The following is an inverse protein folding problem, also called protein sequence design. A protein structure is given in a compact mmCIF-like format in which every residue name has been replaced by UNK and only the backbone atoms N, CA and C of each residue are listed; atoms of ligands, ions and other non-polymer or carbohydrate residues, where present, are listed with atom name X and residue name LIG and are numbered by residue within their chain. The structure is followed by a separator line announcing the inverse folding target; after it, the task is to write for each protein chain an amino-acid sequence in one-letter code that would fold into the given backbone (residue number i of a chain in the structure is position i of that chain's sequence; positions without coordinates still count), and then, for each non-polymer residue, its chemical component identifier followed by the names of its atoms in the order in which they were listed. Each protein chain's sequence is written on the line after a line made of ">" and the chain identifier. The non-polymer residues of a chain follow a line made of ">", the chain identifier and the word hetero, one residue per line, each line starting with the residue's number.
data_IF_220804004437
#
_entry.id   IF_220804004437
#
_cell.length_a   1.000
_cell.length_b   1.000
_cell.length_c   1.000
_cell.angle_alpha   90.00
_cell.angle_beta   90.00
_cell.angle_gamma   90.00
#
_symmetry.space_group_name_H-M   'P 1'
#
loop_
_entity.id
_entity.type
_entity.pdbx_description
1 polymer ?
#
# COMPACT_ATOMS: atom_id res chain seq x y z
N UNK A 1 11.55 9.77 -9.18
CA UNK A 1 11.45 8.11 -7.81
C UNK A 1 10.33 8.31 -7.04
N UNK A 2 9.68 9.56 -6.61
CA UNK A 2 8.25 9.80 -5.96
C UNK A 2 7.08 9.95 -6.13
N UNK A 3 6.72 8.96 -7.25
CA UNK A 3 5.45 8.43 -7.77
C UNK A 3 4.89 7.45 -6.95
N UNK A 4 5.49 6.44 -6.11
CA UNK A 4 4.85 5.65 -5.29
C UNK A 4 4.75 6.17 -4.44
N UNK A 5 5.80 7.18 -3.62
CA UNK A 5 5.20 7.18 -2.48
C UNK A 5 4.17 8.45 -1.78
N UNK A 6 3.22 8.89 -3.13
CA UNK A 6 2.32 8.84 -3.10
C UNK A 6 1.03 8.28 -3.47
N UNK A 7 1.32 7.00 -3.39
CA UNK A 7 0.05 5.90 -3.24
C UNK A 7 -0.11 5.36 -1.63
N UNK A 8 0.87 5.68 -1.10
CA UNK A 8 0.61 4.73 0.46
C UNK A 8 0.01 5.82 1.62
N UNK A 9 -0.10 7.48 0.93
CA UNK A 9 -0.98 8.10 1.92
C UNK A 9 0.21 8.39 3.41
N UNK A 10 0.26 8.53 4.36
CA UNK A 10 0.72 8.89 5.68
C UNK A 10 0.94 7.43 6.26
N UNK A 11 2.15 7.48 6.80
CA UNK A 11 2.52 6.37 7.60
C UNK A 11 1.83 5.99 9.05
N UNK A 12 1.53 5.72 9.55
CA UNK A 12 0.67 5.30 11.09
C UNK A 12 1.52 4.38 11.77
N UNK A 13 1.63 4.86 13.05
CA UNK A 13 1.97 4.37 14.48
C UNK A 13 1.09 3.17 14.75
N UNK A 14 1.68 2.15 14.74
CA UNK A 14 0.65 0.65 15.58
C UNK A 14 0.92 0.40 16.88
N UNK A 15 0.00 0.87 17.75
CA UNK A 15 -0.10 0.66 19.48
C UNK A 15 0.23 2.14 19.71
N UNK A 16 1.43 1.82 20.79
CA UNK A 16 2.15 2.47 21.29
C UNK A 16 3.71 3.09 21.20
N UNK A 17 4.20 3.69 21.58
CA UNK A 17 5.80 4.21 21.23
C UNK A 17 6.63 3.18 21.10
N UNK A 18 6.56 2.41 21.93
CA UNK A 18 6.97 1.08 22.17
C UNK A 18 7.19 0.11 20.77
N UNK A 19 5.92 0.07 20.37
CA UNK A 19 5.72 -1.12 19.78
C UNK A 19 6.34 -1.00 17.96
N UNK A 20 7.17 -0.10 18.13
CA UNK A 20 8.11 -0.17 16.58
C UNK A 20 7.55 -0.78 15.32
N UNK A 21 6.35 -0.13 15.26
CA UNK A 21 5.70 -0.80 13.98
C UNK A 21 4.89 0.13 13.09
N UNK A 22 4.57 0.57 12.22
CA UNK A 22 4.04 1.29 11.75
C UNK A 22 3.06 0.61 10.48
N UNK A 23 1.97 1.37 9.80
CA UNK A 23 1.23 0.82 9.21
C UNK A 23 1.04 1.87 7.71
N UNK A 24 0.94 2.00 6.31
CA UNK A 24 0.34 3.14 5.88
C UNK A 24 -1.11 3.18 5.58
N UNK A 25 -1.37 4.42 5.74
CA UNK A 25 -2.46 4.75 5.47
C UNK A 25 -3.69 4.35 4.67
N UNK A 26 -2.74 3.58 3.12
CA UNK A 26 -3.99 3.34 2.29
C UNK A 26 -4.26 1.81 2.62
N UNK A 27 -3.02 1.03 3.37
CA UNK A 27 -3.25 -0.53 3.95
C UNK A 27 -4.69 -0.09 5.17
N UNK A 28 -4.61 0.90 5.70
CA UNK A 28 -5.81 0.92 6.97
C UNK A 28 -6.97 1.56 6.46
N UNK A 29 -7.21 1.90 5.25
CA UNK A 29 -8.36 2.39 4.35
C UNK A 29 -8.83 1.23 4.13
N UNK A 30 -8.26 0.32 3.18
CA UNK A 30 -8.65 -0.71 2.47
C UNK A 30 -9.63 -1.60 3.79
N UNK A 31 -9.03 -1.92 4.69
CA UNK A 31 -9.25 -2.56 5.72
C UNK A 31 -10.63 -1.88 6.40
N UNK A 32 -10.65 -0.78 6.43
CA UNK A 32 -11.95 -0.20 7.25
C UNK A 32 -13.18 0.21 5.86
N UNK A 33 -12.43 0.34 4.68
CA UNK A 33 -13.86 0.27 3.80
C UNK A 33 -14.22 -1.23 3.54
N UNK A 34 -13.89 -2.03 3.87
CA UNK A 34 -13.86 -3.50 4.00
C UNK A 34 -14.63 -3.77 4.60
N UNK A 35 -15.35 -3.47 5.81
CA UNK A 35 -15.52 -3.65 7.69
C UNK A 35 -16.87 -2.99 7.47
N UNK A 36 -16.37 -1.76 6.81
CA UNK A 36 -18.15 -0.65 6.71
C UNK A 36 -18.99 -1.51 5.43
N UNK A 37 -18.26 -1.71 4.52
CA UNK A 37 -18.93 -3.07 3.39
C UNK A 37 -19.62 -3.65 4.16
N UNK A 38 -18.85 -4.90 4.41
CA UNK A 38 -19.66 -5.56 5.57
C UNK A 38 -21.29 -5.61 6.65
N UNK A 39 -20.43 -4.53 7.23
CA UNK A 39 -21.04 -4.34 8.62
C UNK A 39 -22.15 -3.45 8.98
N UNK A 40 -22.11 -2.58 8.15
CA UNK A 40 -22.96 -1.30 7.52
C UNK A 40 -23.72 -1.37 6.55
N UNK A 41 -24.69 -1.89 6.21
CA UNK A 41 -25.63 -1.83 4.60
C UNK A 41 -26.12 -0.51 4.94
N UNK A 42 -26.18 -0.28 3.51
CA UNK A 42 -26.89 0.86 3.21
C UNK A 42 -25.81 2.39 3.40
N UNK A 43 -24.50 1.82 3.65
CA UNK A 43 -23.48 3.21 4.02
C UNK A 43 -22.24 3.02 2.52
N UNK A 44 -22.04 4.20 2.15
CA UNK A 44 -20.83 4.00 1.31
C UNK A 44 -19.82 5.05 1.50
N UNK A 45 -18.07 4.53 2.03
CA UNK A 45 -17.60 5.51 2.40
C UNK A 45 -16.95 6.17 1.36
N UNK A 46 -16.64 7.48 1.40
CA UNK A 46 -16.07 8.50 0.56
C UNK A 46 -14.38 8.42 1.03
N UNK A 47 -14.08 9.44 0.99
CA UNK A 47 -12.64 10.13 1.49
C UNK A 47 -12.79 9.79 3.19
N UNK A 48 -11.24 9.25 2.80
CA UNK A 48 -10.97 8.54 4.82
C UNK A 48 -9.46 9.41 4.74
N UNK A 49 -8.95 9.69 5.70
CA UNK A 49 -8.25 10.34 6.82
C UNK A 49 -7.89 10.46 8.10
N UNK A 50 -6.41 9.82 8.06
CA UNK A 50 -6.06 9.93 9.41
C UNK A 50 -5.01 10.50 9.74
N UNK A 51 -4.90 11.09 10.89
CA UNK A 51 -4.10 12.25 10.97
C UNK A 51 -3.88 12.25 13.04
N UNK A 52 -2.85 13.05 13.59
CA UNK A 52 -3.01 13.40 14.77
C UNK A 52 -4.12 14.10 15.51
N UNK A 53 -4.40 13.86 16.30
CA UNK A 53 -5.55 14.64 17.28
C UNK A 53 -4.22 16.04 17.83
N UNK A 54 -3.32 15.61 18.03
CA UNK A 54 -2.40 17.02 18.24
C UNK A 54 -0.71 16.62 18.10
N UNK A 55 -0.37 17.61 16.75
CA UNK A 55 0.47 17.29 16.46
C UNK A 55 1.88 17.58 17.70
N UNK A 56 1.27 18.46 18.41
CA UNK A 56 2.73 18.99 19.69
C UNK A 56 2.92 18.18 20.32
N UNK A 57 1.89 17.83 20.72
CA UNK A 57 2.06 16.33 22.24
C UNK A 57 2.66 15.09 22.08
N UNK A 58 2.96 14.61 20.88
CA UNK A 58 3.09 13.35 20.48
C UNK A 58 4.52 12.84 21.35
N UNK A 59 4.37 11.45 21.30
CA UNK A 59 5.17 10.48 22.03
C UNK A 59 6.47 10.18 21.02
N UNK A 60 8.01 10.10 21.52
CA UNK A 60 8.98 9.93 20.68
C UNK A 60 9.06 8.42 20.67
N UNK A 61 9.14 7.97 19.71
CA UNK A 61 9.18 7.05 19.32
C UNK A 61 11.02 6.38 19.74
N UNK A 62 10.28 4.60 20.45
CA UNK A 62 11.67 3.99 21.19
C UNK A 62 12.99 3.50 19.66
N UNK A 63 12.15 3.55 18.91
CA UNK A 63 12.60 3.05 17.75
C UNK A 63 12.88 3.98 15.97
N UNK A 64 13.87 4.56 15.65
CA UNK A 64 13.76 4.95 14.28
C UNK A 64 12.85 4.63 13.79
N UNK A 65 11.49 6.16 13.26
CA UNK A 65 10.48 5.90 12.80
C UNK A 65 10.79 6.04 10.86
N UNK A 66 9.88 5.14 9.95
CA UNK A 66 10.68 5.53 8.59
C UNK A 66 10.26 6.86 8.37
N UNK A 67 10.62 7.29 6.97
CA UNK A 67 10.16 8.43 6.17
C UNK A 67 8.64 8.92 6.49
N UNK A 68 8.19 9.92 6.84
CA UNK A 68 6.64 10.06 6.69
C UNK A 68 5.76 9.23 7.49
N UNK A 69 6.63 8.62 8.75
CA UNK A 69 6.17 8.35 10.00
C UNK A 69 5.15 9.34 10.88
N UNK A 70 3.91 9.66 10.94
CA UNK A 70 3.43 10.17 11.97
C UNK A 70 3.95 9.72 13.61
N UNK A 71 4.46 11.00 13.94
CA UNK A 71 5.01 10.30 15.56
C UNK A 71 3.53 9.57 16.57
N UNK A 72 4.22 8.47 17.24
CA UNK A 72 3.16 7.88 18.31
C UNK A 72 2.20 8.86 19.01
N UNK A 73 1.00 8.35 19.12
CA UNK A 73 0.17 9.48 19.99
C UNK A 73 -1.60 9.23 18.80
N UNK A 74 -2.59 9.37 19.87
CA UNK A 74 -4.06 9.52 19.20
C UNK A 74 -4.04 10.34 18.02
N UNK A 75 -4.38 9.30 17.40
CA UNK A 75 -5.43 9.41 15.93
C UNK A 75 -6.77 10.25 16.08
N UNK A 76 -7.02 10.80 15.07
CA UNK A 76 -8.61 11.28 14.38
C UNK A 76 -8.40 10.67 13.51
N UNK A 77 -10.21 10.06 12.82
CA UNK A 77 -10.07 9.75 11.84
C UNK A 77 -11.06 10.14 11.20
N UNK A 78 -11.06 11.14 10.09
CA UNK A 78 -11.99 11.40 9.33
C UNK A 78 -12.31 11.03 8.23
N UNK A 79 -14.32 11.09 8.45
CA UNK A 79 -14.33 9.99 6.75
C UNK A 79 -15.71 10.87 6.31
N UNK A 80 -16.01 10.64 5.30
CA UNK A 80 -17.07 11.28 4.22
C UNK A 80 -17.73 10.13 4.11
N UNK A 81 -19.53 9.79 4.13
CA UNK A 81 -19.67 8.65 3.69
C UNK A 81 -21.23 9.41 3.28
N UNK A 82 -22.20 8.10 2.27
CA UNK A 82 -23.39 8.47 2.04
C UNK A 82 -24.14 7.23 2.68
N UNK A 83 -25.67 7.75 2.61
CA UNK A 83 -26.07 6.82 3.62
C UNK A 83 -27.86 6.73 2.81
N UNK A 84 -28.21 5.87 2.98
CA UNK A 84 -29.66 5.61 2.78
C UNK A 84 -30.68 6.35 3.73
N UNK A 85 -31.76 6.93 3.03
CA UNK A 85 -32.63 7.25 3.68
C UNK A 85 -33.24 6.20 4.43
N UNK A 86 -33.27 4.89 4.80
CA UNK A 86 -34.04 4.03 5.74
C UNK A 86 -33.77 3.93 7.39
N UNK A 87 -32.68 4.87 7.70
CA UNK A 87 -32.12 5.11 8.96
C UNK A 87 -32.48 6.81 9.18
N UNK A 88 -32.65 7.41 10.12
CA UNK A 88 -32.28 8.29 10.50
C UNK A 88 -30.77 8.44 10.39
N UNK A 89 -30.13 9.63 9.85
CA UNK A 89 -28.66 10.18 9.95
C UNK A 89 -27.65 10.09 10.87
N UNK A 90 -28.72 10.51 12.22
CA UNK A 90 -27.50 10.47 12.97
C UNK A 90 -27.30 8.61 13.80
N UNK A 91 -28.26 8.12 13.81
CA UNK A 91 -28.38 7.14 14.26
C UNK A 91 -27.50 6.13 13.45
N UNK A 92 -27.33 6.27 11.86
CA UNK A 92 -26.85 5.43 10.84
C UNK A 92 -24.67 5.87 10.80
N UNK A 93 -25.11 7.53 11.13
CA UNK A 93 -23.42 7.88 11.49
C UNK A 93 -22.62 7.25 13.05
N UNK A 94 -23.67 6.93 13.73
CA UNK A 94 -23.58 6.45 14.96
C UNK A 94 -22.55 4.98 15.23
N UNK A 95 -23.51 4.25 14.17
CA UNK A 95 -23.18 3.03 14.07
C UNK A 95 -22.12 2.83 13.15
N UNK A 96 -21.94 4.26 12.18
CA UNK A 96 -20.60 3.79 11.30
C UNK A 96 -19.45 4.80 12.18
N UNK A 97 -19.38 5.45 13.17
CA UNK A 97 -18.68 5.69 14.44
C UNK A 97 -18.17 4.09 14.91
N UNK A 98 -19.19 3.61 15.31
CA UNK A 98 -18.67 2.41 16.55
C UNK A 98 -17.95 1.60 15.33
N UNK A 99 -18.69 1.36 14.60
CA UNK A 99 -17.64 0.09 13.85
C UNK A 99 -16.26 0.56 12.68
N UNK A 100 -16.05 1.96 12.90
CA UNK A 100 -14.49 2.26 12.33
C UNK A 100 -13.58 2.55 13.66
N UNK A 101 -13.98 3.09 14.74
CA UNK A 101 -13.63 2.86 15.88
C UNK A 101 -13.11 1.77 16.75
N UNK A 102 -14.04 0.48 16.26
CA UNK A 102 -13.69 -1.12 16.73
C UNK A 102 -12.82 -1.37 15.80
N UNK A 103 -12.71 -1.48 14.95
CA UNK A 103 -12.24 -2.18 13.37
C UNK A 103 -10.36 -1.29 13.83
N UNK A 104 -10.54 -0.52 13.91
CA UNK A 104 -8.99 0.83 14.15
C UNK A 104 -8.43 -0.32 15.17
N UNK A 105 -9.24 0.24 16.32
CA UNK A 105 -8.58 -0.26 17.85
C UNK A 105 -8.21 -1.77 18.02
N UNK A 106 -9.30 -2.63 17.63
CA UNK A 106 -8.91 -4.10 17.80
C UNK A 106 -8.68 -5.14 16.88
N UNK A 107 -9.33 -4.35 15.54
CA UNK A 107 -8.16 -5.20 14.39
C UNK A 107 -7.21 -4.35 13.84
N UNK A 108 -7.05 -3.78 13.68
CA UNK A 108 -5.37 -2.91 13.16
C UNK A 108 -4.74 -2.66 14.43
N UNK A 109 -5.58 -1.86 15.43
CA UNK A 109 -4.83 -1.79 16.76
C UNK A 109 -4.04 -0.22 16.55
N UNK A 110 -4.89 0.70 16.42
CA UNK A 110 -4.66 2.47 15.91
C UNK A 110 -5.07 3.01 17.22
N UNK A 111 -4.35 3.64 17.92
CA UNK A 111 -4.78 4.49 19.10
C UNK A 111 -5.63 5.75 18.37
N UNK A 112 -6.82 5.43 18.13
CA UNK A 112 -7.68 6.22 17.90
C UNK A 112 -8.85 6.83 18.94
N UNK A 113 -8.50 8.64 18.90
CA UNK A 113 -9.74 9.15 20.12
C UNK A 113 -10.63 9.64 19.07
N UNK A 114 -10.56 9.95 18.39
CA UNK A 114 -11.76 10.91 17.93
C UNK A 114 -11.94 10.30 16.11
N UNK A 115 -13.29 9.99 15.93
CA UNK A 115 -13.74 10.20 14.78
C UNK A 115 -15.00 10.83 14.31
N UNK A 116 -14.48 11.73 12.79
CA UNK A 116 -14.85 13.01 12.13
C UNK A 116 -15.58 12.64 11.18
N UNK A 117 -17.27 12.38 11.33
CA UNK A 117 -18.05 11.99 10.15
C UNK A 117 -18.70 13.19 9.07
N UNK A 118 -18.25 12.96 7.81
CA UNK A 118 -19.10 14.10 6.93
C UNK A 118 -19.90 13.21 6.13
N UNK A 119 -21.72 13.42 6.37
CA UNK A 119 -22.35 13.21 5.16
C UNK A 119 -22.06 13.96 3.87
N UNK A 120 -22.06 13.28 2.74
CA UNK A 120 -21.94 13.67 1.14
C UNK A 120 -23.07 13.39 0.40
N UNK A 121 -23.68 12.72 0.92
CA UNK A 121 -25.11 12.31 -0.32
C UNK A 121 -26.14 11.17 0.82
N UNK A 122 -27.18 10.99 0.50
CA UNK A 122 -28.21 10.41 0.59
C UNK A 122 -28.42 9.86 -0.63
N UNK A 123 -28.34 8.38 -0.40
CA UNK A 123 -28.45 7.32 -1.16
C UNK A 123 -30.01 6.83 -1.40
N UNK A 124 -30.81 6.40 -2.62
CA UNK A 124 -31.77 6.06 -2.93
C UNK A 124 -31.81 4.81 -3.10
N UNK A 125 -32.45 4.23 -2.39
CA UNK A 125 -33.49 2.75 -2.19
C UNK A 125 -34.12 2.50 -3.60
N UNK A 126 -33.22 2.37 -4.78
CA UNK A 126 -34.23 2.15 -5.64
C UNK A 126 -34.56 0.75 -5.43
N UNK A 127 -36.10 0.20 -5.38
CA UNK A 127 -36.01 -1.31 -5.36
C UNK A 127 -35.97 -1.11 -6.90
N UNK A 128 -35.00 -2.71 -7.11
CA UNK A 128 -35.13 -3.81 -8.69
C UNK A 128 -36.29 -3.47 -9.29
N UNK A 129 -36.81 -2.31 -10.37
CA UNK A 129 -37.66 -2.51 -11.17
C UNK A 129 -37.06 -3.24 -12.52
N UNK A 130 -38.03 -4.55 -12.22
CA UNK A 130 -37.66 -5.38 -13.18
C UNK A 130 -37.67 -4.65 -14.74
N UNK A 131 -36.64 -4.68 -15.16
CA UNK A 131 -36.71 -4.00 -16.70
C UNK A 131 -37.58 -4.82 -17.90
N UNK A 132 -38.80 -4.46 -17.75
CA UNK A 132 -39.52 -4.64 -18.71
C UNK A 132 -39.22 -3.97 -19.82
N UNK A 133 -38.90 -5.51 -21.03
CA UNK A 133 -38.41 -5.09 -22.43
C UNK A 133 -39.07 -4.43 -23.03
N UNK A 134 -38.13 -2.92 -23.26
CA UNK A 134 -38.85 -2.47 -24.34
C UNK A 134 -38.99 -2.99 -25.84
N UNK A 135 -40.05 -3.26 -26.21
CA UNK A 135 -41.01 -3.57 -27.35
C UNK A 135 -39.80 -2.12 -28.22
N UNK A 136 -39.68 -2.71 -28.95
CA UNK A 136 -39.46 -1.32 -29.87
C UNK A 136 -40.93 -1.12 -30.89
N UNK A 137 -41.82 -0.55 -30.76
CA UNK A 137 -42.57 0.25 -31.34
C UNK A 137 -42.38 0.16 -33.15
N UNK A 138 -42.26 -0.40 -33.82
CA UNK A 138 -42.00 -0.12 -35.30
C UNK A 138 -42.89 0.79 -35.64
N UNK A 139 -41.95 1.63 -36.18
CA UNK A 139 -42.67 2.75 -37.35
C UNK A 139 -42.23 2.08 -39.17
N UNK A 140 -43.11 2.00 -39.73
CA UNK A 140 -42.69 1.76 -41.40
C UNK A 140 -41.81 2.65 -42.48
N UNK A 141 -40.84 2.15 -43.46
CA UNK A 141 -40.12 2.74 -44.06
C UNK A 141 -40.43 3.60 -45.20
N UNK A 142 -39.95 4.66 -45.70
CA UNK A 142 -39.99 5.55 -47.01
C UNK A 142 -38.44 5.05 -47.45
N UNK A 143 -38.68 4.79 -48.72
CA UNK A 143 -37.63 4.55 -49.61
C UNK A 143 -36.85 5.46 -49.99
N UNK A 144 -35.29 4.63 -50.44
CA UNK A 144 -34.35 5.34 -50.38
C UNK A 144 -34.41 5.17 -52.23
N UNK A 145 -33.98 6.37 -52.89
CA UNK A 145 -33.67 6.62 -54.19
C UNK A 145 -32.61 7.43 -54.25
N UNK A 146 -31.56 6.15 -54.97
CA UNK A 146 -30.52 6.28 -56.13
C UNK A 146 -29.29 7.57 -55.92
N UNK A 147 -28.22 7.26 -55.82
CA UNK A 147 -27.28 7.91 -56.33
C UNK A 147 -27.05 8.60 -57.61
N UNK A 148 -25.91 9.45 -58.21
CA UNK A 148 -24.37 9.16 -58.09
C UNK A 148 -23.49 10.29 -57.90
N UNK A 149 -22.36 9.59 -57.76
CA UNK A 149 -20.88 10.10 -57.70
C UNK A 149 -20.46 10.79 -58.91
N UNK A 150 -19.52 11.78 -59.46
CA UNK A 150 -17.95 11.27 -59.25
C UNK A 150 -16.88 11.99 -59.33
N UNK A 151 -15.42 11.13 -59.00
CA UNK A 151 -14.35 12.12 -59.38
C UNK A 151 -13.19 12.09 -57.94
N UNK A 152 -12.01 10.98 -58.66
CA UNK A 152 -10.83 11.51 -58.95
C UNK A 152 -9.82 12.15 -57.56
N UNK A 153 -8.46 11.36 -57.49
CA UNK A 153 -6.80 12.01 -57.99
C UNK A 153 -6.18 10.97 -57.32
N UNK A 154 -5.14 10.60 -57.78
CA UNK A 154 -3.72 9.73 -57.47
C UNK A 154 -2.99 10.90 -57.24
N UNK A 155 -2.04 10.49 -56.40
CA UNK A 155 -0.44 11.00 -56.17
C UNK A 155 -0.12 10.48 -55.00
N UNK A 156 1.37 10.29 -55.04
CA UNK A 156 2.82 9.66 -55.20
C UNK A 156 3.47 9.92 -53.86
N UNK A 157 4.70 9.58 -54.70
CA UNK A 157 5.66 8.91 -54.34
C UNK A 157 6.28 9.83 -52.79
N UNK A 158 7.40 9.23 -52.19
CA UNK A 158 8.57 9.44 -51.52
C UNK A 158 9.97 8.22 -51.60
N UNK A 159 10.79 8.81 -52.30
CA UNK A 159 12.17 7.95 -51.84
C UNK A 159 12.85 8.73 -51.14
N UNK A 160 14.24 8.13 -50.14
CA UNK A 160 15.51 8.51 -50.48
C UNK A 160 16.35 9.25 -49.56
N UNK A 161 17.04 8.99 -49.11
CA UNK A 161 18.29 9.59 -48.23
C UNK A 161 18.47 9.66 -46.54
N UNK A 162 19.96 8.71 -45.96
CA UNK A 162 21.07 8.62 -45.80
C UNK A 162 22.04 9.64 -45.39
N UNK A 163 22.96 8.79 -44.92
CA UNK A 163 24.37 9.32 -44.49
C UNK A 163 25.09 8.99 -43.37
N UNK A 164 25.86 8.46 -43.19
CA UNK A 164 26.91 7.90 -42.12
C UNK A 164 27.91 9.23 -41.81
N UNK A 165 28.22 8.77 -40.80
CA UNK A 165 29.63 9.02 -40.54
C UNK A 165 30.92 8.34 -39.01
N UNK A 166 32.02 8.39 -39.32
CA UNK A 166 32.88 7.10 -38.46
C UNK A 166 33.77 8.35 -37.31
N UNK A 167 34.17 7.95 -36.24
CA UNK A 167 35.63 7.36 -35.87
C UNK A 167 36.07 8.74 -34.74
N UNK A 168 36.48 8.31 -33.81
CA UNK A 168 37.72 8.79 -33.16
C UNK A 168 37.87 7.80 -31.61
N UNK A 169 39.64 7.63 -31.56
CA UNK A 169 39.64 6.83 -30.27
C UNK A 169 40.28 7.97 -29.52
N UNK A 170 41.07 7.46 -28.15
CA UNK A 170 42.26 7.15 -27.49
C UNK A 170 42.63 8.48 -26.30
N UNK A 171 43.00 7.79 -25.22
CA UNK A 171 43.72 8.33 -24.06
C UNK A 171 43.81 8.27 -22.61
N UNK A 172 44.20 7.33 -21.90
CA UNK A 172 44.73 7.30 -20.08
C UNK A 172 45.56 8.63 -20.06
N UNK A 173 45.88 8.76 -18.46
CA UNK A 173 46.82 7.34 -18.33
C UNK A 173 46.66 7.20 -16.73
N UNK A 174 47.46 6.16 -15.98
CA UNK A 174 46.87 5.81 -14.59
C UNK A 174 47.85 6.82 -13.62
N UNK A 175 47.60 6.43 -12.35
CA UNK A 175 48.30 6.98 -11.07
C UNK A 175 47.81 6.07 -9.64
N UNK A 176 47.65 5.10 -8.96
CA UNK A 176 48.98 4.82 -8.35
C UNK A 176 49.15 5.12 -6.97
N UNK A 177 48.46 4.72 -6.38
CA UNK A 177 48.32 5.02 -4.38
C UNK A 177 47.20 3.54 -3.88
N UNK A 178 47.87 2.56 -4.01
CA UNK A 178 47.72 1.24 -2.94
C UNK A 178 47.57 1.91 -1.60
N UNK A 179 46.65 2.38 -0.57
CA UNK A 179 46.87 2.32 0.88
C UNK A 179 45.74 1.30 1.04
N UNK A 180 46.53 0.01 1.56
CA UNK A 180 46.16 -0.80 2.68
C UNK A 180 44.37 -0.47 3.21
N UNK A 181 42.95 -1.38 2.76
CA UNK A 181 42.02 -1.18 4.02
C UNK A 181 41.43 -2.27 3.73
N UNK A 182 42.64 -3.02 4.03
CA UNK A 182 42.30 -4.37 4.77
C UNK A 182 40.86 -4.32 6.12
N UNK A 183 40.05 -3.73 5.77
CA UNK A 183 38.99 -3.57 6.84
C UNK A 183 37.50 -3.04 6.31
N UNK A 184 37.18 -4.10 4.84
CA UNK A 184 35.79 -3.98 4.05
C UNK A 184 35.36 -4.62 3.67
N UNK A 185 35.82 -6.16 3.22
CA UNK A 185 35.69 -6.90 2.36
C UNK A 185 34.44 -7.70 3.19
N UNK A 186 34.52 -7.80 4.19
CA UNK A 186 33.29 -8.81 5.54
C UNK A 186 32.00 -8.33 5.72
N UNK A 187 32.04 -6.69 5.91
CA UNK A 187 31.03 -6.44 5.64
C UNK A 187 29.68 -6.50 4.80
N UNK A 188 30.63 -6.53 3.31
CA UNK A 188 29.28 -6.36 2.63
C UNK A 188 28.73 -7.80 2.45
N UNK A 189 29.51 -8.66 2.24
CA UNK A 189 29.06 -9.59 2.22
C UNK A 189 27.89 -10.49 3.23
N UNK A 190 28.94 -10.31 4.33
CA UNK A 190 27.83 -10.58 5.54
C UNK A 190 26.46 -10.01 5.82
N UNK A 191 26.58 -8.42 5.20
CA UNK A 191 25.21 -8.04 4.74
C UNK A 191 24.35 -8.11 3.42
N UNK A 192 24.88 -8.92 2.81
CA UNK A 192 24.35 -9.58 2.37
C UNK A 192 23.29 -11.00 2.74
N UNK A 193 24.10 -11.61 3.25
CA UNK A 193 23.37 -12.69 4.14
C UNK A 193 22.80 -12.38 5.09
N UNK A 194 22.78 -11.85 5.94
CA UNK A 194 22.07 -11.00 6.56
C UNK A 194 20.95 -10.29 6.32
N UNK A 195 20.83 -9.99 4.96
CA UNK A 195 19.97 -9.33 4.36
C UNK A 195 18.88 -10.51 3.94
N UNK A 196 19.08 -12.20 3.32
CA UNK A 196 18.83 -13.37 3.33
C UNK A 196 17.90 -13.77 4.47
N UNK A 197 18.78 -13.76 5.78
CA UNK A 197 18.41 -14.45 6.89
C UNK A 197 17.11 -13.49 7.12
N UNK A 198 17.04 -12.19 7.20
CA UNK A 198 15.97 -11.27 7.51
C UNK A 198 14.87 -11.77 6.74
N UNK A 199 15.26 -11.70 5.70
CA UNK A 199 13.99 -12.12 4.46
C UNK A 199 13.47 -13.05 4.24
N UNK A 200 13.81 -14.53 4.62
CA UNK A 200 13.52 -15.39 5.53
C UNK A 200 12.81 -15.28 6.77
N UNK A 201 13.10 -14.85 7.77
CA UNK A 201 12.31 -15.14 9.18
C UNK A 201 11.33 -14.22 8.75
N UNK A 202 11.07 -12.87 8.25
CA UNK A 202 9.92 -12.54 8.01
C UNK A 202 8.70 -13.26 7.46
N UNK A 203 9.27 -14.14 6.10
CA UNK A 203 8.52 -14.61 5.26
C UNK A 203 7.99 -16.15 6.46
N UNK A 204 8.41 -16.10 7.23
CA UNK A 204 8.07 -17.25 8.04
C UNK A 204 7.37 -16.89 8.81
N UNK A 205 6.73 -15.49 9.35
CA UNK A 205 5.69 -15.49 10.23
C UNK A 205 4.55 -15.16 9.95
N UNK A 206 3.70 -16.07 10.21
CA UNK A 206 2.14 -16.33 10.06
C UNK A 206 1.60 -15.08 9.80
N UNK A 207 1.22 -14.55 8.98
CA UNK A 207 0.12 -13.71 8.40
C UNK A 207 1.04 -12.82 7.31
N UNK A 208 2.23 -12.90 7.52
CA UNK A 208 2.92 -12.35 6.41
C UNK A 208 2.85 -12.88 4.94
N UNK A 209 2.47 -12.02 3.77
CA UNK A 209 1.82 -12.54 2.39
C UNK A 209 3.66 -12.32 1.73
N UNK A 210 3.71 -11.26 1.41
CA UNK A 210 5.16 -10.93 1.12
C UNK A 210 5.51 -9.66 1.67
N UNK A 211 7.36 -9.50 1.00
CA UNK A 211 8.40 -8.59 1.04
C UNK A 211 7.67 -7.14 0.58
N UNK A 212 8.18 -6.24 0.81
CA UNK A 212 7.72 -4.84 0.07
C UNK A 212 8.61 -3.64 -0.11
N UNK A 213 8.69 -2.98 -1.44
CA UNK A 213 10.34 -2.44 -1.34
C UNK A 213 9.69 -0.87 -1.60
N UNK A 214 8.80 -0.37 -1.25
CA UNK A 214 8.14 0.89 -1.48
C UNK A 214 8.89 2.25 -1.03
N UNK A 215 9.57 2.03 0.08
CA UNK A 215 10.53 2.87 0.62
C UNK A 215 12.11 2.32 -0.17
N UNK A 216 12.07 1.92 -1.08
CA UNK A 216 13.57 1.18 -1.55
C UNK A 216 13.54 -0.51 -1.77
N UNK A 217 14.57 -0.65 -0.65
CA UNK A 217 14.63 -2.48 -0.38
C UNK A 217 13.83 -2.62 0.92
N UNK A 218 13.46 -4.08 0.60
CA UNK A 218 12.81 -3.96 1.49
C UNK A 218 12.95 -4.95 2.67
N UNK A 219 14.42 -5.28 3.02
CA UNK A 219 15.18 -4.84 4.41
C UNK A 219 16.50 -3.92 4.29
N UNK A 220 16.16 -3.03 4.82
CA UNK A 220 17.31 -2.13 5.24
C UNK A 220 17.75 -1.96 6.42
N UNK A 221 19.15 -2.37 6.23
CA UNK A 221 20.09 -2.47 8.12
C UNK A 221 20.77 -1.35 7.75
N UNK A 222 20.77 -0.71 8.80
CA UNK A 222 21.61 0.52 8.88
C UNK A 222 22.70 0.84 10.37
N UNK A 223 23.60 1.08 10.53
CA UNK A 223 24.59 0.88 11.90
C UNK A 223 24.01 2.46 12.20
N UNK A 224 23.68 2.56 12.98
CA UNK A 224 23.72 3.51 14.20
C UNK A 224 24.66 4.43 15.09
N UNK A 225 24.95 5.66 15.36
CA UNK A 225 26.11 5.78 16.56
C UNK A 225 25.04 5.74 17.59
N UNK A 226 25.52 5.01 18.56
CA UNK A 226 25.29 4.88 19.78
C UNK A 226 25.37 6.04 20.67
N UNK A 227 25.03 6.75 21.71
CA UNK A 227 25.67 7.22 22.80
C UNK A 227 26.22 6.54 23.90
N UNK A 228 26.07 5.81 23.53
CA UNK A 228 26.40 4.61 24.57
C UNK A 228 27.25 3.10 24.14
N UNK A 229 28.76 3.63 23.95
CA UNK A 229 29.54 2.32 23.79
C UNK A 229 29.58 1.54 22.64
N UNK A 230 28.29 1.08 21.91
CA UNK A 230 28.68 0.36 20.38
C UNK A 230 27.39 0.83 19.46
N UNK A 231 27.62 0.65 18.23
CA UNK A 231 26.87 1.19 17.43
C UNK A 231 25.67 0.41 17.52
N UNK A 232 24.22 0.68 17.71
CA UNK A 232 23.17 -0.18 17.53
C UNK A 232 22.89 -0.43 16.14
N UNK A 233 22.74 -1.58 15.53
CA UNK A 233 21.94 -1.64 14.03
C UNK A 233 20.79 -1.64 14.46
N UNK A 234 20.26 -1.32 13.30
CA UNK A 234 19.09 -1.27 13.11
C UNK A 234 18.26 -1.51 11.95
N UNK A 235 17.41 -2.10 11.93
CA UNK A 235 16.71 -3.20 10.90
C UNK A 235 15.12 -2.32 10.47
N UNK A 236 15.08 -1.80 9.40
CA UNK A 236 13.68 -1.61 8.94
C UNK A 236 13.62 -2.98 7.77
N UNK A 237 12.32 -2.89 8.17
CA UNK A 237 11.41 -4.31 7.47
C UNK A 237 10.39 -3.87 6.85
N UNK A 238 10.23 -3.91 5.47
CA UNK A 238 8.57 -3.34 5.09
C UNK A 238 8.16 -4.77 4.33
N UNK A 239 6.72 -4.69 4.24
CA UNK A 239 6.40 -5.79 4.35
C UNK A 239 4.68 -6.17 4.00
N UNK A 240 3.95 -6.78 3.61
CA UNK A 240 2.47 -7.10 3.17
C UNK A 240 2.08 -8.02 4.18
N UNK A 241 0.65 -7.80 4.73
CA UNK A 241 -0.06 -8.79 6.02
C UNK A 241 -1.17 -9.31 4.89
N UNK A 242 -1.64 -10.65 5.28
CA UNK A 242 -3.35 -10.72 4.88
C UNK A 242 -4.38 -9.83 5.92
N UNK A 243 -5.11 -10.14 5.11
CA UNK A 243 -6.42 -9.18 5.13
C UNK A 243 -7.26 -9.62 6.76
N UNK A 244 -6.96 -11.28 6.94
CA UNK A 244 -7.62 -11.64 8.26
C UNK A 244 -6.69 -11.90 9.22
N UNK A 245 -5.46 -11.03 9.02
CA UNK A 245 -4.26 -11.49 10.17
C UNK A 245 -4.65 -10.27 10.85
N UNK A 246 -4.17 -9.79 11.89
CA UNK A 246 -4.57 -8.10 12.74
C UNK A 246 -2.51 -7.82 12.44
N UNK A 247 -3.02 -6.63 11.96
CA UNK A 247 -1.96 -5.82 11.41
C UNK A 247 -0.64 -6.13 12.22
N UNK A 248 -1.33 -5.37 13.73
CA UNK A 248 -0.31 -4.90 15.25
C UNK A 248 0.52 -6.35 15.77
N UNK A 249 -0.19 -7.59 15.63
CA UNK A 249 0.06 -8.82 16.60
C UNK A 249 1.41 -9.35 15.01
N UNK A 250 1.08 -8.96 13.76
CA UNK A 250 1.97 -9.77 12.98
C UNK A 250 2.98 -8.89 12.63
N UNK A 251 3.32 -7.22 13.13
CA UNK A 251 4.80 -6.62 13.11
C UNK A 251 5.02 -6.83 14.57
N UNK A 252 4.46 -6.99 15.73
CA UNK A 252 4.89 -7.41 16.69
C UNK A 252 6.12 -8.90 16.65
N UNK A 253 5.12 -10.30 15.51
CA UNK A 253 5.84 -11.31 15.49
C UNK A 253 7.04 -11.21 14.36
N UNK A 254 6.61 -10.24 13.15
CA UNK A 254 7.84 -9.68 12.84
C UNK A 254 9.08 -9.17 13.71
N UNK A 255 8.77 -8.36 14.28
CA UNK A 255 9.63 -7.47 15.01
C UNK A 255 10.54 -8.56 15.77
N UNK A 256 10.23 -9.59 16.44
CA UNK A 256 10.90 -10.57 17.77
C UNK A 256 11.42 -11.59 16.63
N UNK A 257 10.78 -11.74 15.50
CA UNK A 257 11.75 -13.19 14.70
C UNK A 257 12.93 -12.31 14.18
N UNK A 258 12.83 -11.29 13.79
CA UNK A 258 13.72 -9.97 12.83
C UNK A 258 15.19 -10.15 14.17
N UNK A 259 14.84 -9.69 15.52
CA UNK A 259 15.62 -9.29 15.91
C UNK A 259 16.52 -10.69 16.73
N UNK A 260 15.99 -11.89 16.68
CA UNK A 260 15.72 -12.94 16.95
C UNK A 260 17.35 -13.76 16.01
N UNK A 261 17.16 -13.24 14.50
CA UNK A 261 17.64 -13.65 13.65
C UNK A 261 19.00 -13.37 13.26
N UNK A 262 19.30 -12.26 14.17
CA UNK A 262 20.70 -11.99 14.56
C UNK A 262 21.52 -11.28 15.61
N UNK A 263 22.58 -12.19 15.44
CA UNK A 263 23.70 -12.02 16.67
C UNK A 263 23.17 -10.68 17.78
N UNK A 264 23.29 -9.56 16.78
CA UNK A 264 23.07 -8.28 17.55
C UNK A 264 22.25 -8.13 18.06
N UNK A 265 20.97 -8.76 17.84
CA UNK A 265 19.64 -8.53 18.30
C UNK A 265 19.04 -6.91 18.10
N UNK A 266 19.23 -6.77 16.77
CA UNK A 266 18.92 -4.96 16.06
C UNK A 266 17.43 -4.50 16.77
N UNK A 267 17.25 -3.37 16.82
CA UNK A 267 16.01 -2.62 17.01
C UNK A 267 15.65 -2.75 15.86
N UNK A 268 14.18 -3.09 15.45
CA UNK A 268 13.89 -3.51 14.21
C UNK A 268 12.28 -2.66 14.17
N UNK A 269 12.38 -1.92 12.91
CA UNK A 269 11.03 -1.27 12.62
C UNK A 269 10.57 -1.68 11.55
N UNK A 270 8.93 -2.31 12.07
CA UNK A 270 8.23 -3.08 11.01
C UNK A 270 7.44 -1.91 10.19
N UNK A 271 7.56 -1.79 9.01
CA UNK A 271 6.43 -1.07 8.28
C UNK A 271 5.50 -2.19 7.37
N UNK A 272 4.34 -2.50 7.71
CA UNK A 272 3.12 -2.52 6.99
C UNK A 272 3.04 -1.91 5.55
N UNK A 273 2.99 -2.18 3.87
CA UNK A 273 2.70 -1.39 3.27
C UNK A 273 1.67 -1.45 2.70
N UNK A 274 0.84 -2.69 2.80
CA UNK A 274 -0.16 -3.45 2.10
C UNK A 274 -0.51 -4.20 2.74
N UNK A 275 -2.33 -4.48 2.71
CA UNK A 275 -2.78 -5.88 2.79
C UNK A 275 -3.38 -6.36 1.68
N UNK A 276 -3.27 -7.80 2.12
CA UNK A 276 -3.76 -8.40 0.51
C UNK A 276 -4.78 -9.02 1.21
N UNK A 277 -5.72 -9.25 0.61
CA UNK A 277 -6.67 -10.79 0.44
C UNK A 277 -6.24 -11.99 -0.37
N UNK A 278 -6.47 -12.87 0.76
CA UNK A 278 -6.12 -14.22 -0.35
C UNK A 278 -7.17 -14.15 -1.56
N UNK A 279 -6.18 -14.22 -2.31
CA UNK A 279 -6.85 -15.03 -3.96
C UNK A 279 -7.51 -16.04 -3.87
N UNK A 280 -8.74 -15.98 -3.87
CA UNK A 280 -9.74 -16.99 -4.29
C UNK A 280 -9.17 -17.29 -5.36
N UNK A 281 -8.83 -18.66 -5.20
CA UNK A 281 -7.82 -19.83 -6.17
C UNK A 281 -8.95 -19.77 -6.91
N UNK A 282 -9.03 -19.56 -8.41
CA UNK A 282 -9.28 -19.47 -9.06
C UNK A 282 -8.69 -21.24 -9.34
N UNK A 283 -10.15 -22.30 -9.35
CA UNK A 283 -9.87 -23.22 -9.48
C UNK A 283 -9.96 -23.52 -11.52
N UNK A 284 -9.22 -22.60 -12.26
CA UNK A 284 -9.38 -23.16 -13.62
C UNK A 284 -9.20 -24.45 -13.74
N UNK A 285 -9.70 -25.52 -13.50
CA UNK A 285 -9.62 -27.24 -13.58
C UNK A 285 -10.44 -27.15 -14.74
N UNK A 286 -10.29 -26.51 -16.24
CA UNK A 286 -10.16 -27.38 -17.15
C UNK A 286 -9.56 -28.37 -17.70
N UNK A 287 -10.75 -29.50 -17.09
CA UNK A 287 -10.45 -30.82 -17.81
C UNK A 287 -10.85 -31.06 -19.08
N UNK A 288 -9.87 -31.18 -20.08
CA UNK A 288 -9.98 -31.46 -21.37
C UNK A 288 -10.15 -32.70 -21.14
N UNK A 289 -11.40 -33.38 -21.27
CA UNK A 289 -11.41 -34.77 -21.34
C UNK A 289 -11.44 -34.43 -23.35
N UNK A 290 -10.48 -34.81 -24.37
CA UNK A 290 -10.53 -35.87 -25.40
C UNK A 290 -11.56 -36.75 -25.35
N UNK A 291 -12.15 -36.47 -26.38
CA UNK A 291 -12.98 -38.00 -26.97
C UNK A 291 -12.70 -38.53 -28.21
#
# INVERSE_FOLDING_TARGET
>A
MVRQQLGLGRILPLGEARDGAWIAERAVAEVLRHAVARDAPGVRLGGLRIGPVDPVGADEPVVPPPPSALPPGPLRVTAEFAATAQRPLPVTASGLRAVLADVAARRIGLVVAEVDLRVTELLDVRPPVPSEPLVPSGSPPVAAAREPAPGGWRTGDWETGGAETRGAEAGGPEEGGRESGDFAAGDAEAGGSDVGRVAAAVLAVPGVTRLTGVLGRPVHLTSLPGTVALPRRHARVDFAVDADARPREVARAVRSAVSASLPDHPTVTALITAVDRPTGRDTGTGVVTAD
#
